data_IF_881818183249
#
_entry.id   IF_881818183249
#
_cell.length_a   1.000
_cell.length_b   1.000
_cell.length_c   1.000
_cell.angle_alpha   90.00
_cell.angle_beta   90.00
_cell.angle_gamma   90.00
#
_symmetry.space_group_name_H-M   'P 1'
#
loop_
_entity.id
_entity.type
_entity.pdbx_description
1 polymer ?
#
# COMPACT_ATOMS: atom_id res chain seq x y z
N UNK A 1 9.93 -11.71 -18.30
CA UNK A 1 10.15 -10.93 -16.66
C UNK A 1 10.86 -12.04 -15.55
N UNK A 2 11.88 -12.51 -15.25
CA UNK A 2 12.86 -13.22 -14.55
C UNK A 2 12.27 -12.93 -12.57
N UNK A 3 11.11 -13.49 -12.20
CA UNK A 3 10.76 -13.48 -10.85
C UNK A 3 11.53 -13.52 -9.86
N UNK A 4 12.70 -14.26 -9.84
CA UNK A 4 13.97 -14.53 -9.34
C UNK A 4 14.53 -13.38 -8.86
N UNK A 5 14.36 -12.31 -9.80
CA UNK A 5 15.66 -11.35 -9.41
C UNK A 5 14.63 -10.37 -7.99
N UNK A 6 13.40 -10.18 -8.06
CA UNK A 6 12.25 -9.54 -7.28
C UNK A 6 12.90 -10.45 -5.76
N UNK A 7 12.28 -11.41 -5.65
CA UNK A 7 12.59 -12.39 -4.50
C UNK A 7 14.23 -13.10 -3.70
N UNK A 8 15.27 -12.07 -4.96
CA UNK A 8 16.70 -12.58 -4.76
C UNK A 8 16.89 -10.82 -3.66
N UNK A 9 16.11 -9.79 -4.11
CA UNK A 9 16.22 -8.49 -3.71
C UNK A 9 15.68 -8.34 -2.10
N UNK A 10 14.47 -9.32 -2.27
CA UNK A 10 14.18 -9.49 -0.75
C UNK A 10 14.94 -10.59 0.23
N UNK A 11 15.74 -11.46 -0.28
CA UNK A 11 16.05 -12.14 0.61
C UNK A 11 17.40 -11.42 1.06
N UNK A 12 18.11 -10.72 -0.26
CA UNK A 12 19.79 -9.82 0.26
C UNK A 12 18.88 -8.72 1.65
N UNK A 13 17.44 -8.12 1.74
CA UNK A 13 17.45 -7.27 2.83
C UNK A 13 17.21 -8.10 3.92
N UNK A 14 16.41 -8.95 3.83
CA UNK A 14 16.28 -10.41 5.22
C UNK A 14 17.93 -10.38 5.98
N UNK A 15 18.71 -10.79 4.64
CA UNK A 15 19.98 -11.58 4.86
C UNK A 15 20.94 -10.52 5.44
N UNK A 16 20.62 -9.01 5.83
CA UNK A 16 21.34 -8.07 6.10
C UNK A 16 22.21 -7.08 5.42
N UNK A 17 21.98 -7.56 4.07
CA UNK A 17 22.28 -6.80 2.97
C UNK A 17 21.27 -5.64 2.06
N UNK A 18 20.72 -5.08 3.64
CA UNK A 18 19.26 -3.94 3.19
C UNK A 18 19.72 -3.18 2.07
N UNK A 19 20.79 -2.26 1.85
CA UNK A 19 21.65 -1.32 0.75
C UNK A 19 21.13 -2.19 -0.69
N UNK A 20 22.26 -3.59 -0.30
CA UNK A 20 22.42 -3.89 -1.96
C UNK A 20 20.91 -4.46 -2.49
N UNK A 21 20.08 -5.10 -1.54
CA UNK A 21 18.62 -5.63 -2.27
C UNK A 21 17.39 -4.37 -2.33
N UNK A 22 17.80 -3.08 -1.79
CA UNK A 22 17.11 -1.69 -2.10
C UNK A 22 17.67 -1.73 -3.75
N UNK A 23 18.74 -1.13 -4.22
CA UNK A 23 19.37 -1.02 -4.66
C UNK A 23 18.59 -2.21 -6.12
N UNK A 24 18.48 -3.16 -5.90
CA UNK A 24 18.12 -3.97 -6.56
C UNK A 24 16.71 -3.93 -6.72
N UNK A 25 15.88 -3.90 -6.12
CA UNK A 25 14.60 -3.35 -6.06
C UNK A 25 14.37 -1.76 -7.01
N UNK A 26 15.22 -0.97 -6.89
CA UNK A 26 15.04 0.38 -7.36
C UNK A 26 15.38 0.14 -8.92
N UNK A 27 15.95 -1.16 -9.49
CA UNK A 27 16.55 -1.11 -10.49
C UNK A 27 15.63 -1.95 -11.22
N UNK A 28 15.00 -2.90 -10.91
CA UNK A 28 13.51 -3.58 -11.14
C UNK A 28 12.32 -3.05 -11.41
N UNK A 29 12.20 -2.11 -10.42
CA UNK A 29 11.25 -1.19 -10.59
C UNK A 29 11.41 0.45 -11.36
N UNK A 30 12.48 0.74 -12.13
CA UNK A 30 13.25 1.57 -13.73
C UNK A 30 12.96 0.87 -14.38
N UNK A 31 13.23 -0.69 -14.33
CA UNK A 31 12.77 -1.78 -15.73
C UNK A 31 11.15 -2.15 -15.77
N UNK A 32 10.30 -1.77 -14.93
CA UNK A 32 9.15 -1.83 -15.10
C UNK A 32 8.68 -3.35 -13.86
N UNK A 33 9.01 -3.72 -13.29
CA UNK A 33 8.57 -5.26 -12.66
C UNK A 33 7.55 -4.31 -11.65
N UNK A 34 6.17 -4.86 -11.60
CA UNK A 34 5.03 -4.64 -11.08
C UNK A 34 5.31 -4.81 -9.31
N UNK A 35 5.72 -6.12 -8.72
CA UNK A 35 5.93 -6.19 -7.73
C UNK A 35 7.08 -5.44 -7.20
N UNK A 36 8.23 -5.21 -7.64
CA UNK A 36 9.14 -4.30 -7.22
C UNK A 36 8.85 -2.81 -7.21
N UNK A 37 7.91 -2.15 -7.95
CA UNK A 37 6.98 -1.05 -8.03
C UNK A 37 6.26 -1.04 -6.85
N UNK A 38 5.37 -1.70 -6.87
CA UNK A 38 4.52 -2.17 -5.82
C UNK A 38 5.02 -1.71 -4.28
N UNK A 39 6.36 -2.56 -3.81
CA UNK A 39 7.67 -2.91 -2.39
C UNK A 39 7.74 -1.42 -2.39
N UNK A 40 8.06 -0.72 -3.74
CA UNK A 40 9.09 0.66 -3.15
C UNK A 40 8.02 1.78 -3.01
N UNK A 41 6.77 1.99 -3.79
CA UNK A 41 5.91 2.70 -3.38
C UNK A 41 5.60 2.31 -1.76
N UNK A 42 5.13 1.48 -1.51
CA UNK A 42 4.95 1.04 -0.26
C UNK A 42 5.63 1.34 0.77
N UNK A 43 6.92 1.39 0.36
CA UNK A 43 8.36 1.93 1.43
C UNK A 43 8.53 3.54 1.58
N UNK A 44 7.98 3.79 0.11
CA UNK A 44 8.23 5.52 -0.36
C UNK A 44 7.01 6.36 0.52
N UNK A 45 5.85 5.28 1.20
CA UNK A 45 4.66 5.92 1.63
C UNK A 45 4.08 5.56 2.68
N UNK A 46 4.62 4.83 3.12
CA UNK A 46 4.14 4.05 4.48
C UNK A 46 4.58 4.80 6.24
N UNK A 47 4.18 5.73 6.76
CA UNK A 47 4.37 6.37 7.93
C UNK A 47 5.30 5.39 9.26
N UNK A 48 4.97 4.28 9.20
CA UNK A 48 5.44 3.52 10.26
C UNK A 48 6.61 2.96 9.81
N UNK A 49 6.48 3.10 8.86
CA UNK A 49 8.29 2.49 7.88
C UNK A 49 9.43 3.74 7.90
N UNK A 50 8.65 4.92 7.63
CA UNK A 50 9.44 6.37 7.27
C UNK A 50 9.97 6.91 7.99
N UNK A 51 9.60 7.30 9.42
CA UNK A 51 10.73 7.76 9.98
C UNK A 51 12.05 7.19 10.67
N UNK A 52 12.31 5.65 10.63
CA UNK A 52 13.50 5.29 11.02
C UNK A 52 14.04 4.19 9.36
N UNK A 53 13.67 3.99 8.69
CA UNK A 53 14.30 3.23 7.50
C UNK A 53 13.93 4.23 6.45
N UNK A 54 13.46 4.92 5.82
CA UNK A 54 13.91 5.75 5.11
C UNK A 54 14.87 6.85 5.00
N UNK A 55 14.80 7.49 6.89
CA UNK A 55 15.86 8.39 7.06
C UNK A 55 17.52 7.49 7.19
N UNK A 56 17.52 6.57 7.09
CA UNK A 56 18.92 5.47 7.30
C UNK A 56 19.23 5.19 5.81
N UNK A 57 18.18 5.39 4.61
CA UNK A 57 18.63 5.18 3.49
C UNK A 57 18.55 6.84 2.65
N UNK A 58 18.04 7.38 2.58
CA UNK A 58 17.88 8.93 2.24
C UNK A 58 17.15 9.66 3.58
N UNK A 59 18.63 10.54 4.08
CA UNK A 59 18.64 11.17 4.84
C UNK A 59 18.10 12.82 4.29
N UNK A 60 18.07 12.85 3.27
CA UNK A 60 17.83 14.43 2.86
C UNK A 60 15.96 14.40 2.57
N UNK A 61 15.60 15.02 3.34
CA UNK A 61 14.23 15.23 3.18
C UNK A 61 13.29 15.91 2.12
N UNK A 62 14.00 16.42 0.99
CA UNK A 62 13.42 16.91 -0.34
C UNK A 62 13.48 15.68 -1.17
N UNK A 63 14.34 15.12 -0.93
CA UNK A 63 14.91 13.99 -2.05
C UNK A 63 14.08 12.57 -1.64
N UNK A 64 13.83 12.80 -0.41
CA UNK A 64 12.53 11.62 0.11
C UNK A 64 11.06 12.17 -0.59
N UNK A 65 10.60 13.28 -0.23
CA UNK A 65 10.02 13.93 -0.63
C UNK A 65 9.83 13.92 -2.44
N UNK A 66 10.36 14.02 -3.44
CA UNK A 66 10.22 13.90 -4.51
C UNK A 66 10.06 12.10 -4.96
N UNK A 67 10.94 11.19 -3.90
CA UNK A 67 10.61 9.53 -4.36
C UNK A 67 9.32 9.46 -3.74
N UNK A 68 8.51 9.92 -2.60
CA UNK A 68 7.03 9.61 -2.31
C UNK A 68 6.35 10.61 -3.67
N UNK A 69 6.55 11.02 -4.15
CA UNK A 69 5.87 11.55 -5.26
C UNK A 69 6.19 11.01 -6.79
N UNK A 70 7.28 10.40 -6.74
CA UNK A 70 7.35 9.48 -7.69
C UNK A 70 6.67 8.25 -7.41
N UNK A 71 6.38 8.11 -6.30
CA UNK A 71 5.80 6.85 -5.44
C UNK A 71 4.16 6.69 -6.05
N UNK A 72 3.70 7.27 -5.73
CA UNK A 72 2.48 8.32 -5.99
C UNK A 72 1.67 7.60 -7.52
N UNK A 73 2.62 8.73 -8.27
CA UNK A 73 2.17 8.35 -9.62
C UNK A 73 2.69 7.63 -10.46
N UNK A 74 3.43 6.51 -9.54
CA UNK A 74 3.70 5.57 -10.24
C UNK A 74 2.57 4.44 -9.75
N UNK A 75 1.62 4.91 -8.61
CA UNK A 75 0.85 3.29 -7.74
C UNK A 75 -0.22 4.44 -8.86
N UNK A 76 -0.40 5.31 -9.23
CA UNK A 76 -2.02 5.87 -9.99
C UNK A 76 -1.70 5.33 -11.34
N UNK A 77 -0.58 4.69 -12.25
CA UNK A 77 -0.46 4.26 -13.48
C UNK A 77 -0.86 2.68 -13.10
N UNK A 78 -0.18 2.10 -12.32
CA UNK A 78 -0.52 0.41 -11.61
C UNK A 78 -2.28 0.49 -11.95
N UNK A 79 -2.93 1.30 -10.75
CA UNK A 79 -4.23 1.37 -10.18
C UNK A 79 -5.10 1.92 -11.68
N UNK A 80 -4.26 2.40 -12.48
CA UNK A 80 -5.31 3.29 -14.02
C UNK A 80 -4.92 1.34 -15.03
N UNK A 81 -4.39 0.93 -14.77
CA UNK A 81 -3.42 -0.53 -15.60
C UNK A 81 -4.78 -1.32 -14.83
N UNK A 82 -5.79 -0.96 -13.94
CA UNK A 82 -6.48 -2.41 -13.14
C UNK A 82 -5.67 -2.77 -11.79
N UNK A 83 -4.33 -2.75 -11.41
CA UNK A 83 -4.10 -3.43 -10.29
C UNK A 83 -4.74 -2.92 -9.16
N UNK A 84 -5.42 -4.18 -8.48
CA UNK A 84 -6.23 -3.64 -7.34
C UNK A 84 -5.31 -3.52 -5.76
N UNK A 85 -4.23 -3.81 -5.82
CA UNK A 85 -3.50 -3.46 -4.38
C UNK A 85 -2.50 -2.11 -4.89
N UNK A 86 -2.22 -1.11 -6.12
CA UNK A 86 -1.85 -0.09 -5.97
C UNK A 86 -3.05 0.82 -5.96
N UNK A 87 -4.25 0.45 -6.14
CA UNK A 87 -5.55 1.32 -5.76
C UNK A 87 -5.91 1.04 -4.45
N UNK A 88 -5.52 0.05 -3.54
CA UNK A 88 -6.02 0.07 -2.41
C UNK A 88 -4.58 0.78 -1.56
N UNK A 89 -3.55 1.03 -2.01
CA UNK A 89 -2.29 1.49 -1.39
C UNK A 89 -2.88 3.39 -1.50
N UNK A 90 -3.22 3.70 -3.04
CA UNK A 90 -3.54 4.73 -3.15
C UNK A 90 -4.83 5.44 -2.45
N UNK A 91 -5.76 4.35 -1.66
CA UNK A 91 -6.89 5.03 -0.91
C UNK A 91 -6.07 5.00 0.04
N UNK A 92 -5.04 4.12 0.78
CA UNK A 92 -4.65 5.19 2.10
C UNK A 92 -3.55 5.73 2.19
N UNK A 93 -3.32 6.79 1.24
CA UNK A 93 -2.98 8.17 0.66
C UNK A 93 -4.08 8.88 1.08
N UNK A 94 -5.63 8.70 0.60
CA UNK A 94 -6.20 9.67 0.70
C UNK A 94 -7.03 9.45 1.95
N UNK A 95 -7.05 8.64 2.57
CA UNK A 95 -7.19 8.74 4.03
C UNK A 95 -6.23 9.54 5.11
N UNK A 96 -5.05 9.93 4.64
CA UNK A 96 -4.15 10.61 5.44
C UNK A 96 -3.31 9.85 6.10
N UNK A 97 -3.74 7.79 6.01
CA UNK A 97 -2.49 7.32 6.71
C UNK A 97 -0.84 7.71 6.67
N UNK A 98 -0.89 8.19 5.30
CA UNK A 98 0.34 8.24 4.70
C UNK A 98 0.86 9.77 4.25
N UNK A 99 2.14 10.08 4.42
CA UNK A 99 2.62 11.27 4.12
C UNK A 99 2.35 12.67 4.22
N UNK A 100 2.22 13.46 5.07
CA UNK A 100 1.61 14.94 5.50
C UNK A 100 1.18 16.05 4.66
N UNK A 101 2.37 15.41 3.25
CA UNK A 101 2.20 16.53 1.60
C UNK A 101 0.87 16.27 0.81
N UNK A 102 0.03 15.57 1.34
CA UNK A 102 -1.08 15.14 0.38
C UNK A 102 -2.29 15.23 0.82
N UNK A 103 -3.55 15.62 0.01
CA UNK A 103 -4.83 15.97 0.52
C UNK A 103 -5.54 14.41 1.04
N UNK A 104 -5.77 14.78 2.21
CA UNK A 104 -7.01 13.91 2.36
C UNK A 104 -8.43 13.90 1.65
N UNK A 105 -8.81 12.94 1.24
CA UNK A 105 -10.01 12.56 0.61
C UNK A 105 -10.71 11.90 0.83
N UNK A 106 -11.54 11.68 1.51
CA UNK A 106 -12.34 10.17 2.13
C UNK A 106 -13.14 9.74 1.22
N UNK A 107 -13.65 10.85 -0.04
CA UNK A 107 -14.61 9.84 -0.62
C UNK A 107 -13.52 9.48 -1.98
N UNK A 108 -12.43 9.90 -2.02
CA UNK A 108 -11.37 9.26 -3.64
C UNK A 108 -11.07 8.17 -2.77
N UNK A 109 -10.87 7.97 -1.54
CA UNK A 109 -10.55 6.57 -0.62
C UNK A 109 -11.44 5.84 -0.39
N UNK A 110 -12.02 5.75 -0.43
CA UNK A 110 -13.69 5.01 -0.67
C UNK A 110 -13.94 4.42 -2.23
N UNK A 111 -14.09 5.27 -3.27
CA UNK A 111 -14.00 5.03 -4.32
C UNK A 111 -12.73 4.18 -4.91
N UNK A 112 -11.20 4.42 -4.61
CA UNK A 112 -10.22 3.48 -4.67
C UNK A 112 -10.42 1.97 -4.00
N UNK A 113 -10.86 2.36 -2.52
CA UNK A 113 -11.06 0.89 -2.03
C UNK A 113 -12.39 -0.04 -2.75
N UNK A 114 -13.34 0.65 -3.32
CA UNK A 114 -14.32 -0.11 -3.78
C UNK A 114 -13.94 -0.93 -5.17
N UNK A 115 -12.94 -0.07 -6.12
CA UNK A 115 -12.08 -0.20 -6.99
C UNK A 115 -11.51 -1.51 -6.81
N UNK A 116 -10.73 -1.23 -6.07
CA UNK A 116 -9.71 -2.67 -5.36
C UNK A 116 -10.15 -3.49 -5.44
N UNK A 117 -11.42 -3.45 -3.89
CA UNK A 117 -12.36 -4.77 -4.12
C UNK A 117 -13.06 -5.61 -5.29
N UNK A 118 -13.22 -4.42 -6.43
CA UNK A 118 -13.41 -5.09 -8.06
C UNK A 118 -12.70 -5.46 -8.33
N UNK A 119 -11.74 -5.11 -7.95
CA UNK A 119 -10.41 -5.75 -9.01
C UNK A 119 -9.41 -7.25 -8.46
N UNK A 120 -10.46 -7.73 -7.66
CA UNK A 120 -10.15 -9.28 -7.07
C UNK A 120 -8.79 -8.89 -5.44
N UNK A 121 -8.93 -7.30 -5.45
CA UNK A 121 -7.98 -7.26 -3.68
C UNK A 121 -8.73 -7.32 -2.26
N UNK A 122 -8.79 -8.82 -2.33
CA UNK A 122 -9.89 -8.89 -1.10
C UNK A 122 -8.33 -8.08 0.33
N UNK A 123 -7.93 -7.80 0.28
CA UNK A 123 -7.65 -7.23 1.63
C UNK A 123 -8.47 -5.44 1.81
N UNK A 124 -8.75 -5.24 0.44
CA UNK A 124 -9.33 -3.93 0.44
C UNK A 124 -11.00 -4.11 1.28
N UNK A 125 -11.30 -5.29 1.17
CA UNK A 125 -12.80 -5.57 1.99
C UNK A 125 -12.08 -5.42 3.39
N UNK A 126 -11.24 -5.52 3.89
CA UNK A 126 -10.87 -4.95 5.85
C UNK A 126 -10.90 -4.16 5.33
N UNK A 127 -10.35 -3.39 4.50
CA UNK A 127 -9.87 -1.74 4.59
C UNK A 127 -11.62 -0.69 4.67
N UNK A 128 -12.19 -1.51 3.62
CA UNK A 128 -13.95 -1.00 3.34
C UNK A 128 -14.76 -1.73 4.89
N UNK A 129 -14.29 -2.73 4.72
CA UNK A 129 -14.99 -3.21 6.27
C UNK A 129 -14.83 -2.35 7.25
N UNK A 130 -13.56 -1.77 7.99
CA UNK A 130 -13.10 -0.24 8.64
C UNK A 130 -13.55 0.73 8.05
N UNK A 131 -13.26 1.04 6.99
CA UNK A 131 -14.07 2.38 6.87
C UNK A 131 -15.48 2.67 6.78
N UNK A 132 -16.38 1.51 6.97
CA UNK A 132 -17.68 1.58 7.01
C UNK A 132 -18.26 1.36 8.68
N UNK A 133 -16.75 1.40 9.18
CA UNK A 133 -17.18 0.65 10.50
C UNK A 133 -18.39 2.08 11.71
N UNK A 134 -18.93 1.67 12.17
CA UNK A 134 -20.00 2.34 12.72
C UNK A 134 -20.63 3.50 11.93
N UNK A 135 -20.62 3.73 10.79
CA UNK A 135 -21.44 4.45 9.77
C UNK A 135 -22.20 3.80 8.99
N UNK A 136 -22.18 2.46 8.61
CA UNK A 136 -22.97 1.85 7.78
C UNK A 136 -22.81 -0.07 8.16
N UNK A 137 -23.40 -0.52 9.19
CA UNK A 137 -23.39 -1.30 9.51
C UNK A 137 -23.58 -2.67 8.91
N UNK A 138 -24.79 -2.45 8.20
CA UNK A 138 -24.83 -3.19 6.72
C UNK A 138 -23.21 -3.57 5.74
N UNK A 139 -22.69 -2.83 5.51
CA UNK A 139 -21.81 -2.32 4.61
C UNK A 139 -20.35 -3.15 5.56
N UNK A 140 -20.38 -2.52 6.47
CA UNK A 140 -19.09 -3.16 7.28
C UNK A 140 -19.14 -4.58 7.89
N UNK A 141 -20.27 -4.70 8.00
CA UNK A 141 -20.57 -6.76 8.19
C UNK A 141 -20.10 -7.43 6.79
N UNK A 142 -20.62 -6.82 5.13
CA UNK A 142 -21.08 -7.25 4.25
C UNK A 142 -19.13 -7.58 4.18
N UNK A 143 -18.39 -6.32 4.04
CA UNK A 143 -17.42 -6.76 3.75
C UNK A 143 -16.10 -7.05 4.55
N UNK A 144 -16.67 -7.43 5.80
CA UNK A 144 -16.12 -8.47 6.56
C UNK A 144 -16.08 -9.67 6.11
N UNK A 145 -16.89 -9.79 6.29
CA UNK A 145 -17.81 -11.55 5.59
C UNK A 145 -16.78 -12.26 4.16
N UNK A 146 -17.01 -11.10 3.23
CA UNK A 146 -16.07 -11.21 1.94
C UNK A 146 -14.39 -11.36 2.41
N UNK A 147 -13.89 -10.32 3.10
CA UNK A 147 -12.42 -10.50 3.58
C UNK A 147 -12.51 -11.97 4.57
N UNK A 148 -13.01 -12.35 5.12
CA UNK A 148 -13.23 -13.71 5.45
C UNK A 148 -13.03 -14.85 5.11
N UNK A 149 -14.17 -15.11 3.71
CA UNK A 149 -14.29 -15.78 2.48
C UNK A 149 -12.65 -15.71 1.75
N UNK A 150 -12.32 -14.74 1.57
CA UNK A 150 -10.93 -14.74 0.91
C UNK A 150 -9.67 -15.62 1.59
N UNK A 151 -10.21 -15.85 2.84
CA UNK A 151 -8.48 -16.03 3.91
C UNK A 151 -7.83 -14.47 4.29
N UNK A 152 -8.54 -13.18 4.22
CA UNK A 152 -7.61 -11.92 4.80
C UNK A 152 -7.93 -12.45 6.16
N UNK A 153 -6.79 -11.39 7.13
CA UNK A 153 -6.71 -11.66 8.33
C UNK A 153 -7.78 -10.48 8.74
N UNK A 154 -9.18 -10.37 9.31
CA UNK A 154 -9.47 -9.67 10.14
C UNK A 154 -9.26 -8.41 11.09
N UNK A 155 -9.15 -7.53 10.64
CA UNK A 155 -9.02 -6.63 12.11
C UNK A 155 -10.13 -6.14 12.66
N UNK A 156 -11.16 -6.99 13.40
CA UNK A 156 -12.25 -6.65 14.35
C UNK A 156 -11.41 -5.38 15.31
N UNK A 157 -12.40 -4.54 15.53
CA UNK A 157 -11.90 -3.68 16.91
C UNK A 157 -13.06 -4.44 17.79
N UNK A 158 -12.76 -4.99 18.31
CA UNK A 158 -13.57 -5.97 19.42
C UNK A 158 -13.80 -5.27 20.31
N UNK A 159 -13.93 -3.66 20.50
CA UNK A 159 -14.83 -2.54 21.24
C UNK A 159 -15.70 -1.85 21.33
N UNK A 160 -16.74 -2.62 21.08
CA UNK A 160 -18.42 -2.41 20.39
C UNK A 160 -18.88 -2.73 21.30
N UNK A 161 -18.91 -3.61 22.25
CA UNK A 161 -19.89 -4.46 23.33
C UNK A 161 -19.59 -3.78 24.52
N UNK A 162 -20.51 -2.68 24.47
CA UNK A 162 -21.56 -2.09 25.54
C UNK A 162 -22.17 -1.09 25.64
#
# INVERSE_FOLDING_TARGET
>A
MDTNEYFKAIEMERSGNSEEGFLLLEKLSNEGDPLALLDLSMRYISIEGYASLVKHIEPNEIKSEELAIKAENRLSELASDGDGEAMRMLANIYLGHWHSVQKKSIVEAEKMLLRAFEANCYFAANDLATFYQGSDIKKEKFYYQEAERHGCRIVQNDNLET
#
